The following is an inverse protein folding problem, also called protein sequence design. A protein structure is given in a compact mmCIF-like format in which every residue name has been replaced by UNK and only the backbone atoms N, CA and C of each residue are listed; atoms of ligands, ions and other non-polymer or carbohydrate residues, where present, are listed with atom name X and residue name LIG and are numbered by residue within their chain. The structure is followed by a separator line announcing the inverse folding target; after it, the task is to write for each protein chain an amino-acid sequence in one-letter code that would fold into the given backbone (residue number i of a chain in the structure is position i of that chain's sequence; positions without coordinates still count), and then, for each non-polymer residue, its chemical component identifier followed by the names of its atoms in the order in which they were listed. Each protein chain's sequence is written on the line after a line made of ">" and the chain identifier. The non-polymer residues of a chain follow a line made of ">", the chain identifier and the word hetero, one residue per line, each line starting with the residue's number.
data_IF_229657545176
#
_entry.id   IF_229657545176
#
_cell.length_a   1.000
_cell.length_b   1.000
_cell.length_c   1.000
_cell.angle_alpha   90.00
_cell.angle_beta   90.00
_cell.angle_gamma   90.00
#
_symmetry.space_group_name_H-M   'P 1'
#
loop_
_entity.id
_entity.type
_entity.pdbx_description
1 polymer ?
#
# COMPACT_ATOMS: atom_id res chain seq x y z
N UNK A 1 3.46 9.25 41.20
CA UNK A 1 3.13 7.82 40.54
C UNK A 1 2.16 6.93 40.58
N UNK A 2 0.67 7.55 40.95
CA UNK A 2 -0.84 6.96 41.44
C UNK A 2 -1.60 6.99 39.64
N UNK A 3 -0.87 7.99 38.63
CA UNK A 3 -1.88 8.50 37.42
C UNK A 3 -1.93 7.54 36.62
N UNK A 4 -1.13 6.62 36.78
CA UNK A 4 -0.87 5.65 35.24
C UNK A 4 -0.77 3.71 35.67
N UNK A 5 -1.66 3.51 36.76
CA UNK A 5 -2.24 2.37 37.35
C UNK A 5 -2.97 1.64 36.22
N UNK A 6 -2.46 0.31 36.01
CA UNK A 6 -3.01 -0.62 34.68
C UNK A 6 -3.15 -0.17 33.12
N UNK A 7 -2.06 0.98 33.22
CA UNK A 7 -1.70 1.16 31.70
C UNK A 7 -0.67 0.68 30.95
N UNK A 8 -0.27 -0.62 31.77
CA UNK A 8 1.04 -1.58 31.28
C UNK A 8 0.28 -2.24 29.49
N UNK A 9 -0.86 -2.87 29.59
CA UNK A 9 -1.33 -3.21 28.63
C UNK A 9 -1.54 -2.34 27.40
N UNK A 10 -2.29 -1.36 27.73
CA UNK A 10 -2.42 0.01 26.56
C UNK A 10 -1.08 0.52 26.13
N UNK A 11 -0.07 0.73 26.89
CA UNK A 11 1.21 0.67 26.25
C UNK A 11 1.88 0.19 25.43
N UNK A 12 1.71 -1.51 25.53
CA UNK A 12 2.22 -2.34 25.42
C UNK A 12 1.69 -2.41 23.74
N UNK A 13 0.32 -2.48 23.77
CA UNK A 13 -0.51 -2.25 22.59
C UNK A 13 -0.12 -1.14 21.83
N UNK A 14 -0.12 -0.20 22.25
CA UNK A 14 0.28 1.02 21.13
C UNK A 14 1.83 0.85 21.06
N UNK A 15 2.71 0.41 21.32
CA UNK A 15 4.10 -0.20 21.05
C UNK A 15 4.20 -0.41 20.20
N UNK A 16 2.89 -2.30 19.96
CA UNK A 16 3.23 -3.31 19.24
C UNK A 16 2.85 -2.74 17.80
N UNK A 17 1.79 -1.45 17.85
CA UNK A 17 0.85 -1.29 16.50
C UNK A 17 2.10 0.41 15.83
N UNK A 18 2.96 0.38 16.52
CA UNK A 18 3.86 2.19 16.32
C UNK A 18 4.84 1.10 15.15
N UNK A 19 5.20 -0.06 16.22
CA UNK A 19 6.36 -0.72 15.92
C UNK A 19 5.72 -1.39 14.24
N UNK A 20 4.55 -1.50 14.52
CA UNK A 20 4.03 -2.48 12.85
C UNK A 20 4.22 -1.61 11.88
N UNK A 21 3.69 -0.08 12.18
CA UNK A 21 3.68 1.07 11.46
C UNK A 21 5.22 1.36 11.03
N UNK A 22 6.06 1.07 11.99
CA UNK A 22 7.43 1.60 11.13
C UNK A 22 8.09 0.71 10.20
N UNK A 23 7.66 -0.70 10.63
CA UNK A 23 8.22 -1.74 9.46
C UNK A 23 7.00 -1.42 8.18
N UNK A 24 6.42 -1.39 8.30
CA UNK A 24 5.52 -0.92 7.18
C UNK A 24 6.22 -0.17 6.30
N UNK A 25 6.55 0.87 6.85
CA UNK A 25 6.45 2.02 6.50
C UNK A 25 8.33 2.76 6.33
N UNK A 26 9.29 1.69 5.98
CA UNK A 26 10.49 1.64 6.01
C UNK A 26 11.09 2.30 4.94
N UNK A 27 11.79 3.65 4.76
CA UNK A 27 12.07 4.93 3.55
C UNK A 27 13.32 4.92 3.95
N UNK A 28 13.80 4.70 4.86
CA UNK A 28 15.62 5.31 4.80
C UNK A 28 16.10 3.94 5.19
N UNK A 29 17.26 3.51 4.71
CA UNK A 29 18.65 2.82 4.86
C UNK A 29 19.11 2.62 6.19
N UNK A 30 19.17 4.35 6.51
CA UNK A 30 20.49 5.09 7.20
C UNK A 30 19.51 5.33 8.97
N UNK A 31 18.23 4.76 8.78
CA UNK A 31 17.12 4.99 9.56
C UNK A 31 18.37 4.42 11.01
N UNK A 32 18.17 5.06 11.98
CA UNK A 32 18.90 4.77 13.20
C UNK A 32 17.79 4.29 14.53
N UNK A 33 16.14 4.85 14.08
CA UNK A 33 15.27 3.98 14.87
C UNK A 33 15.04 2.81 14.54
N UNK A 34 15.14 1.66 15.51
CA UNK A 34 14.42 0.18 15.40
C UNK A 34 13.12 0.44 14.66
N UNK A 35 13.05 -1.16 13.80
CA UNK A 35 12.21 -1.44 12.59
C UNK A 35 11.67 -0.14 11.58
N UNK A 36 11.94 1.44 11.34
CA UNK A 36 12.27 1.97 10.57
C UNK A 36 13.35 1.84 9.56
N UNK A 37 13.84 0.53 9.77
CA UNK A 37 15.27 0.36 8.77
C UNK A 37 14.60 -0.60 7.79
N UNK A 38 15.09 -0.56 6.48
CA UNK A 38 14.70 -1.56 5.26
C UNK A 38 14.72 -2.96 5.38
N UNK A 39 13.87 -4.24 4.99
CA UNK A 39 14.10 -4.91 5.41
C UNK A 39 15.35 -5.67 4.65
N UNK A 40 16.28 -6.67 5.26
CA UNK A 40 16.99 -7.15 4.71
C UNK A 40 18.02 -8.23 5.48
N UNK A 41 18.93 -9.17 4.99
CA UNK A 41 19.69 -10.15 6.02
C UNK A 41 19.98 -9.26 7.12
N UNK A 42 20.12 -7.95 7.60
CA UNK A 42 20.34 -7.60 9.22
C UNK A 42 19.26 -7.49 9.58
N UNK A 43 18.10 -7.68 9.27
CA UNK A 43 17.20 -7.21 10.19
C UNK A 43 15.96 -8.11 10.21
N UNK A 44 16.82 -9.19 9.86
CA UNK A 44 15.90 -10.48 10.23
C UNK A 44 15.03 -11.05 11.58
N UNK A 45 15.29 -10.43 12.34
CA UNK A 45 14.69 -10.52 13.83
C UNK A 45 13.26 -9.65 13.53
N UNK A 46 13.12 -8.75 12.61
CA UNK A 46 11.89 -7.90 12.55
C UNK A 46 10.81 -8.87 11.72
N UNK A 47 10.83 -10.15 11.23
CA UNK A 47 10.30 -11.32 11.59
C UNK A 47 9.65 -11.68 12.30
N UNK A 48 10.71 -11.85 13.20
CA UNK A 48 10.39 -12.50 15.28
C UNK A 48 9.24 -11.93 15.63
N UNK A 49 9.52 -10.41 15.51
CA UNK A 49 8.83 -9.44 16.17
C UNK A 49 7.32 -9.37 15.70
N UNK A 50 6.75 -9.66 14.03
CA UNK A 50 6.05 -9.80 13.12
C UNK A 50 5.34 -11.28 13.55
N UNK A 51 5.66 -12.26 13.83
CA UNK A 51 5.09 -13.59 14.18
C UNK A 51 3.98 -12.78 15.48
N UNK A 52 5.09 -12.54 16.46
CA UNK A 52 4.67 -12.12 17.80
C UNK A 52 3.32 -11.33 17.79
N UNK A 53 3.58 -9.87 17.08
CA UNK A 53 2.72 -9.13 16.82
C UNK A 53 1.57 -9.52 15.64
N UNK A 54 2.00 -10.69 15.21
CA UNK A 54 0.44 -11.01 14.34
C UNK A 54 -0.03 -11.92 15.52
N UNK A 55 0.26 -12.91 16.15
CA UNK A 55 -0.28 -13.72 17.28
C UNK A 55 -0.84 -12.57 18.09
N UNK A 56 -0.39 -11.87 18.84
CA UNK A 56 -1.03 -10.95 19.13
C UNK A 56 -2.43 -10.15 18.80
N UNK A 57 -2.12 -9.52 17.47
CA UNK A 57 -3.25 -9.39 16.91
C UNK A 57 -4.35 -9.84 17.19
N UNK A 58 -4.06 -11.63 16.74
CA UNK A 58 -4.88 -12.26 16.52
C UNK A 58 -6.22 -12.76 18.03
N UNK A 59 -5.13 -12.72 19.09
CA UNK A 59 -5.18 -12.82 20.48
C UNK A 59 -6.38 -11.73 20.94
N UNK A 60 -6.39 -10.17 20.26
CA UNK A 60 -6.98 -9.20 20.85
C UNK A 60 -8.32 -9.33 21.13
N UNK A 61 -9.34 -9.19 21.97
CA UNK A 61 -11.02 -9.17 22.42
C UNK A 61 -11.26 -8.06 22.56
N UNK A 62 -12.83 -7.80 22.19
CA UNK A 62 -13.76 -6.84 22.50
C UNK A 62 -14.51 -7.20 23.30
N UNK A 63 -14.68 -7.10 24.82
CA UNK A 63 -15.47 -8.26 25.28
C UNK A 63 -15.25 -9.13 25.58
N UNK A 64 -15.81 -10.08 24.84
CA UNK A 64 -15.60 -11.77 25.23
C UNK A 64 -15.49 -12.13 23.93
N UNK A 65 -15.56 -10.88 22.92
CA UNK A 65 -15.30 -11.72 21.37
C UNK A 65 -13.60 -11.00 21.09
N UNK A 66 -13.34 -11.98 20.21
CA UNK A 66 -12.20 -11.89 19.32
C UNK A 66 -12.39 -10.98 18.45
N UNK A 67 -11.54 -9.72 18.10
CA UNK A 67 -11.21 -9.02 17.15
C UNK A 67 -11.35 -8.81 16.08
N UNK A 68 -11.30 -10.17 15.08
CA UNK A 68 -10.65 -10.45 14.09
C UNK A 68 -12.17 -11.33 13.73
N UNK A 69 -12.75 -11.67 14.86
CA UNK A 69 -14.51 -11.80 14.50
C UNK A 69 -15.58 -10.78 14.86
N UNK A 70 -15.07 -9.12 14.82
CA UNK A 70 -15.54 -8.96 15.93
C UNK A 70 -16.14 -7.65 14.03
N UNK A 71 -17.17 -6.84 14.55
CA UNK A 71 -17.42 -5.99 13.26
C UNK A 71 -16.52 -4.85 13.13
N UNK A 72 -15.15 -4.63 13.75
CA UNK A 72 -13.79 -3.90 14.05
C UNK A 72 -13.08 -4.71 13.49
N UNK A 73 -12.75 -6.11 13.04
CA UNK A 73 -11.91 -6.61 12.38
C UNK A 73 -10.88 -5.97 11.34
N UNK A 74 -11.70 -5.32 10.29
CA UNK A 74 -10.83 -4.80 8.76
C UNK A 74 -9.12 -4.10 9.59
N UNK A 75 -9.04 -3.01 10.23
CA UNK A 75 -7.94 -2.74 10.32
C UNK A 75 -7.16 -3.76 11.20
N UNK A 76 -7.01 -5.05 11.47
CA UNK A 76 -6.60 -5.82 12.22
C UNK A 76 -6.16 -7.46 11.28
N UNK A 77 -6.98 -7.47 10.67
CA UNK A 77 -6.97 -8.56 8.73
C UNK A 77 -6.40 -7.98 8.14
N UNK A 78 -6.33 -6.22 8.27
CA UNK A 78 -4.86 -5.50 7.39
C UNK A 78 -3.65 -5.68 7.13
N UNK A 79 -3.15 -5.68 9.22
CA UNK A 79 -1.86 -6.21 9.70
C UNK A 79 -1.73 -7.74 9.05
N UNK A 80 -2.09 -8.30 10.01
CA UNK A 80 -2.26 -9.61 9.72
C UNK A 80 -2.01 -10.37 7.77
N UNK A 81 -2.66 -9.83 6.94
CA UNK A 81 -2.56 -9.80 5.50
C UNK A 81 -1.21 -9.25 5.25
N UNK A 82 -1.12 -8.02 5.84
CA UNK A 82 0.19 -7.58 4.98
C UNK A 82 1.50 -8.28 5.66
N UNK A 83 1.53 -8.92 7.18
CA UNK A 83 2.63 -9.13 7.31
C UNK A 83 2.80 -10.76 6.47
N UNK A 84 1.79 -11.73 6.34
CA UNK A 84 2.11 -12.68 5.52
C UNK A 84 2.61 -12.73 4.30
N UNK A 85 1.90 -11.44 3.76
CA UNK A 85 2.49 -11.11 2.12
C UNK A 85 4.34 -10.77 2.65
N UNK A 86 4.41 -10.16 3.83
CA UNK A 86 6.28 -9.56 3.58
C UNK A 86 6.88 -10.79 3.97
N UNK A 87 6.35 -12.08 4.18
CA UNK A 87 6.97 -13.35 4.41
C UNK A 87 7.41 -13.43 3.17
N UNK A 88 6.18 -13.56 2.41
CA UNK A 88 6.47 -13.99 1.29
C UNK A 88 7.81 -13.62 -0.23
N UNK A 89 7.45 -11.98 0.42
CA UNK A 89 9.20 -11.10 -0.02
C UNK A 89 10.18 -10.79 0.57
N UNK A 90 10.20 -12.05 1.63
CA UNK A 90 11.54 -12.67 2.40
C UNK A 90 12.72 -12.36 1.16
N UNK A 91 13.43 -11.06 1.67
CA UNK A 91 14.63 -10.95 0.81
C UNK A 91 15.55 -12.09 0.53
N UNK A 92 15.88 -13.31 1.71
CA UNK A 92 16.82 -14.20 1.97
C UNK A 92 16.25 -15.27 0.46
N UNK A 93 15.16 -14.87 -0.07
CA UNK A 93 14.66 -15.74 -1.33
C UNK A 93 15.23 -15.26 -2.73
N UNK A 94 15.36 -13.99 -2.49
CA UNK A 94 15.57 -13.03 -3.75
C UNK A 94 16.92 -12.82 -3.63
N UNK A 95 18.29 -13.67 -3.77
CA UNK A 95 19.69 -13.75 -3.83
C UNK A 95 20.17 -12.51 -4.79
N UNK A 96 19.16 -11.86 -5.48
CA UNK A 96 19.12 -10.31 -6.30
C UNK A 96 19.06 -8.92 -5.52
N UNK A 97 17.93 -9.34 -4.27
CA UNK A 97 17.87 -8.04 -3.82
C UNK A 97 18.36 -7.81 -2.26
N UNK A 98 19.39 -6.67 -2.30
CA UNK A 98 20.13 -6.77 -1.04
C UNK A 98 19.13 -5.64 0.05
N UNK A 99 18.24 -4.93 -0.05
CA UNK A 99 16.94 -4.97 1.15
C UNK A 99 15.62 -4.37 0.50
N UNK A 100 14.82 -4.51 1.12
CA UNK A 100 13.41 -3.92 0.83
C UNK A 100 12.56 -3.08 1.40
N UNK A 101 12.39 -1.54 0.65
CA UNK A 101 11.93 -0.65 1.47
C UNK A 101 10.32 -0.65 1.38
N UNK A 102 9.75 -1.28 2.54
CA UNK A 102 8.45 -1.45 2.77
C UNK A 102 7.88 -0.62 2.01
N UNK A 103 7.66 0.84 2.24
CA UNK A 103 6.89 2.04 1.98
C UNK A 103 6.93 1.99 0.24
N UNK A 104 7.82 1.20 -0.36
CA UNK A 104 7.45 1.16 -1.87
C UNK A 104 6.46 0.11 -2.32
N UNK A 105 6.22 -0.47 -1.38
CA UNK A 105 5.03 -1.45 -0.83
C UNK A 105 3.23 -0.56 -0.77
N UNK A 106 3.74 0.98 -0.01
CA UNK A 106 2.41 0.92 0.28
C UNK A 106 1.43 2.23 -1.33
N UNK A 107 0.26 2.06 -0.77
CA UNK A 107 -0.73 3.30 -1.75
C UNK A 107 -0.37 4.40 -1.40
N UNK A 108 0.55 5.01 -1.11
CA UNK A 108 1.02 6.27 -1.05
C UNK A 108 1.63 6.74 -1.82
N UNK A 109 1.86 6.21 -2.93
CA UNK A 109 2.59 6.85 -4.34
C UNK A 109 1.14 7.13 -5.19
N UNK A 110 0.28 6.49 -4.75
CA UNK A 110 -1.04 6.87 -5.84
C UNK A 110 -1.83 7.85 -4.70
N UNK A 111 -1.79 8.01 -3.68
CA UNK A 111 -1.98 9.02 -2.91
C UNK A 111 -1.75 10.35 -3.10
N UNK A 112 -0.37 10.43 -3.12
CA UNK A 112 0.38 11.66 -3.86
C UNK A 112 0.34 11.86 -5.22
N UNK A 113 -0.11 10.74 -6.12
CA UNK A 113 -0.10 11.28 -7.33
C UNK A 113 -1.56 12.05 -7.86
N UNK A 114 -2.70 11.31 -7.26
CA UNK A 114 -3.99 11.35 -7.14
C UNK A 114 -4.11 13.25 -6.51
N UNK A 115 -3.20 13.59 -5.48
CA UNK A 115 -3.38 15.06 -5.14
C UNK A 115 -2.54 16.02 -5.97
N UNK A 116 -1.50 15.42 -6.65
CA UNK A 116 -0.90 16.55 -7.29
C UNK A 116 -1.94 16.59 -8.65
N UNK A 117 -2.81 15.45 -9.09
CA UNK A 117 -4.00 15.74 -10.07
C UNK A 117 -4.94 16.48 -9.45
N UNK A 118 -5.90 16.58 -8.04
CA UNK A 118 -6.45 17.25 -7.81
C UNK A 118 -5.76 19.04 -7.71
N UNK A 119 -4.95 19.13 -7.46
CA UNK A 119 -4.01 20.25 -7.52
C UNK A 119 -4.16 21.31 -8.86
N UNK A 120 -4.23 20.32 -10.20
CA UNK A 120 -3.81 21.03 -11.39
C UNK A 120 -5.34 21.33 -11.98
N UNK A 121 -6.20 21.42 -11.07
CA UNK A 121 -8.01 21.42 -11.37
C UNK A 121 -8.27 22.81 -10.84
N UNK A 122 -8.99 24.27 -11.21
CA UNK A 122 -9.16 25.05 -10.39
C UNK A 122 -10.86 24.75 -10.13
N UNK A 123 -10.33 25.28 -8.41
CA UNK A 123 -12.30 24.97 -8.00
C UNK A 123 -13.40 24.45 -7.93
N UNK A 124 -12.98 22.82 -8.41
CA UNK A 124 -13.96 21.84 -8.77
C UNK A 124 -13.46 20.42 -8.00
N UNK A 125 -13.47 20.30 -6.52
CA UNK A 125 -13.06 19.33 -6.24
C UNK A 125 -13.38 17.72 -6.71
N UNK A 126 -14.90 18.05 -7.97
CA UNK A 126 -15.72 16.64 -8.25
C UNK A 126 -15.68 17.16 -9.94
N UNK A 127 -13.81 16.51 -10.27
CA UNK A 127 -13.80 16.62 -11.67
C UNK A 127 -14.39 14.86 -12.40
N UNK A 128 -15.28 15.74 -13.59
CA UNK A 128 -15.74 14.96 -14.59
C UNK A 128 -14.43 14.13 -15.11
N UNK A 129 -14.83 12.85 -15.46
CA UNK A 129 -13.99 11.87 -15.81
C UNK A 129 -13.15 12.02 -17.27
N UNK A 130 -13.46 13.12 -17.75
CA UNK A 130 -12.77 13.69 -19.02
C UNK A 130 -12.03 14.87 -18.75
N UNK A 131 -11.89 15.34 -17.34
CA UNK A 131 -11.45 16.23 -17.03
C UNK A 131 -10.21 15.88 -16.41
N UNK A 132 -10.23 14.74 -15.69
CA UNK A 132 -9.13 13.78 -14.87
C UNK A 132 -8.08 13.15 -16.57
N UNK A 133 -9.02 12.88 -17.48
CA UNK A 133 -8.12 12.37 -18.30
C UNK A 133 -7.28 13.47 -19.07
N UNK A 134 -7.91 14.43 -19.44
CA UNK A 134 -7.20 15.69 -19.84
C UNK A 134 -5.71 16.01 -19.17
N UNK A 135 -6.21 16.01 -17.56
CA UNK A 135 -5.15 16.57 -16.81
C UNK A 135 -4.11 14.88 -16.64
N UNK A 136 -4.26 13.99 -17.17
CA UNK A 136 -3.68 12.83 -17.36
C UNK A 136 -2.87 13.03 -18.36
N UNK A 137 -3.24 13.27 -19.28
CA UNK A 137 -2.57 13.18 -20.56
C UNK A 137 -1.63 14.39 -20.35
N UNK A 138 -2.11 15.71 -20.06
CA UNK A 138 -1.17 16.96 -19.53
C UNK A 138 0.36 16.62 -18.73
N UNK A 139 -0.13 15.61 -17.53
CA UNK A 139 0.57 15.06 -16.52
C UNK A 139 2.18 14.64 -17.25
N UNK A 140 1.32 13.20 -17.97
CA UNK A 140 2.12 12.39 -18.78
C UNK A 140 3.02 13.16 -20.07
N UNK A 141 2.80 13.96 -20.55
CA UNK A 141 3.23 14.75 -21.61
C UNK A 141 4.20 15.73 -20.46
N UNK A 142 4.05 16.63 -19.28
CA UNK A 142 4.60 17.55 -18.74
C UNK A 142 5.94 17.10 -17.67
N UNK A 143 5.89 15.59 -17.52
CA UNK A 143 6.58 14.56 -16.94
C UNK A 143 7.90 14.34 -17.54
N UNK A 144 7.67 14.39 -18.92
CA UNK A 144 8.71 14.57 -19.76
C UNK A 144 9.74 15.91 -19.99
N UNK A 145 8.90 17.19 -19.44
CA UNK A 145 9.78 18.76 -19.89
C UNK A 145 9.74 19.14 -17.99
N UNK A 146 10.90 18.88 -17.50
CA UNK A 146 11.31 18.79 -16.60
C UNK A 146 10.80 20.79 -15.96
N UNK A 147 10.59 20.47 -14.40
CA UNK A 147 9.95 21.44 -13.64
C UNK A 147 9.71 22.44 -13.58
N UNK A 148 9.07 23.36 -12.99
CA UNK A 148 8.96 24.97 -12.97
C UNK A 148 9.08 25.36 -11.93
N UNK A 149 10.26 25.49 -10.93
CA UNK A 149 10.66 26.14 -9.79
C UNK A 149 9.31 26.58 -8.50
N UNK A 150 7.98 27.31 -9.20
CA UNK A 150 7.00 27.63 -8.26
C UNK A 150 5.63 26.79 -7.28
N UNK A 151 6.17 26.00 -7.01
CA UNK A 151 5.21 24.89 -5.91
C UNK A 151 5.87 25.00 -4.52
N UNK A 152 4.95 25.53 -3.30
CA UNK A 152 5.17 25.18 -2.24
C UNK A 152 4.99 23.82 -2.10
N UNK A 153 5.26 22.51 -2.53
CA UNK A 153 5.74 21.38 -2.59
C UNK A 153 7.09 20.68 -2.36
N UNK A 154 8.06 20.51 -1.82
CA UNK A 154 9.35 20.39 -2.62
C UNK A 154 9.38 18.91 -2.92
N UNK A 155 9.51 18.61 -3.82
CA UNK A 155 9.22 17.30 -4.48
C UNK A 155 10.95 16.47 -3.90
N UNK A 156 10.59 15.42 -3.18
CA UNK A 156 11.46 14.83 -2.00
C UNK A 156 12.16 13.98 -3.25
N UNK A 157 11.52 13.24 -4.13
CA UNK A 157 12.08 12.40 -4.64
C UNK A 157 11.87 12.28 -6.03
N UNK A 158 12.56 12.14 -7.27
CA UNK A 158 12.61 11.94 -8.65
C UNK A 158 11.81 10.66 -8.54
N UNK A 159 10.53 10.81 -8.86
CA UNK A 159 9.20 9.30 -8.96
C UNK A 159 9.94 9.20 -10.36
N UNK A 160 10.43 8.01 -11.12
CA UNK A 160 10.23 7.71 -12.46
C UNK A 160 9.08 6.92 -13.13
N UNK A 161 7.93 7.84 -13.85
CA UNK A 161 6.89 7.14 -14.62
C UNK A 161 7.27 6.13 -15.05
N UNK A 162 6.85 4.69 -15.26
CA UNK A 162 6.89 4.09 -16.35
C UNK A 162 6.80 4.50 -17.62
N UNK A 163 7.66 4.71 -18.90
CA UNK A 163 7.33 5.00 -20.14
C UNK A 163 6.82 3.76 -20.99
N UNK A 164 5.16 3.90 -20.83
CA UNK A 164 4.52 3.11 -21.69
C UNK A 164 5.18 3.61 -22.96
N UNK A 165 5.43 2.53 -24.06
CA UNK A 165 4.95 3.60 -25.69
C UNK A 165 3.97 3.41 -25.84
N UNK A 166 3.56 4.24 -26.81
CA UNK A 166 1.27 3.79 -27.01
C UNK A 166 2.20 3.61 -28.11
N UNK A 167 2.33 2.10 -28.77
CA UNK A 167 2.74 1.59 -30.01
C UNK A 167 0.47 1.28 -30.10
N UNK A 168 0.05 2.04 -31.11
CA UNK A 168 -1.18 1.83 -31.20
C UNK A 168 -1.35 0.30 -31.75
N UNK A 169 -1.88 -0.47 -30.63
CA UNK A 169 -2.81 -1.66 -31.16
C UNK A 169 -3.64 -1.10 -32.01
N UNK A 170 -4.02 -0.78 -33.25
CA UNK A 170 -5.02 -1.29 -34.04
C UNK A 170 -5.99 -1.85 -33.91
N UNK A 171 -7.05 -1.13 -33.10
CA UNK A 171 -8.32 -2.25 -32.88
C UNK A 171 -8.92 -2.49 -34.20
N UNK A 172 -8.55 -3.42 -35.25
CA UNK A 172 -9.94 -3.49 -36.49
C UNK A 172 -10.49 -4.08 -35.91
N UNK A 173 -11.52 -3.14 -36.08
CA UNK A 173 -13.22 -3.46 -35.38
C UNK A 173 -13.23 -4.29 -36.84
N UNK A 174 -13.91 -5.59 -37.09
CA UNK A 174 -14.26 -6.52 -38.01
C UNK A 174 -15.14 -7.13 -37.26
N UNK A 175 -16.74 -6.84 -37.22
CA UNK A 175 -17.49 -7.83 -36.89
C UNK A 175 -17.51 -8.95 -37.48
N UNK A 176 -17.74 -10.07 -36.59
CA UNK A 176 -17.83 -11.80 -37.20
C UNK A 176 -16.78 -12.22 -37.07
N UNK A 177 -16.30 -13.08 -36.33
CA UNK A 177 -16.54 -14.60 -35.99
C UNK A 177 -16.31 -15.21 -34.35
N UNK A 178 -17.05 -16.10 -34.15
CA UNK A 178 -17.12 -17.14 -33.37
C UNK A 178 -16.28 -17.85 -31.90
N UNK A 179 -16.46 -17.58 -31.53
CA UNK A 179 -15.80 -18.66 -30.74
C UNK A 179 -14.55 -19.07 -30.33
N UNK A 180 -14.04 -18.85 -29.25
CA UNK A 180 -12.97 -19.56 -28.29
C UNK A 180 -13.07 -18.82 -26.76
N UNK A 181 -14.18 -19.71 -25.86
CA UNK A 181 -14.02 -19.43 -23.97
C UNK A 181 -12.26 -19.76 -24.14
N UNK A 182 -11.50 -18.44 -23.55
CA UNK A 182 -10.48 -19.17 -22.71
C UNK A 182 -10.70 -18.63 -21.34
N UNK A 183 -11.44 -19.42 -20.26
CA UNK A 183 -11.60 -19.44 -19.01
C UNK A 183 -10.10 -19.12 -18.58
N UNK A 184 -10.29 -17.60 -18.06
CA UNK A 184 -9.38 -17.59 -16.99
C UNK A 184 -9.48 -17.88 -15.91
N UNK A 185 -8.88 -18.99 -15.16
CA UNK A 185 -9.20 -19.48 -14.04
C UNK A 185 -8.65 -17.77 -12.73
N UNK A 186 -10.31 -17.46 -12.16
CA UNK A 186 -9.98 -16.73 -11.58
C UNK A 186 -9.53 -17.32 -9.95
N UNK A 187 -8.52 -16.94 -10.19
CA UNK A 187 -7.68 -17.20 -8.53
C UNK A 187 -8.43 -17.19 -7.18
N UNK A 188 -8.54 -18.19 -6.42
CA UNK A 188 -9.49 -17.91 -4.93
C UNK A 188 -9.74 -16.41 -4.11
N UNK A 189 -7.85 -15.98 -4.45
CA UNK A 189 -7.70 -14.59 -3.80
C UNK A 189 -8.49 -13.37 -4.74
N UNK A 190 -8.18 -13.81 -5.73
CA UNK A 190 -9.22 -12.46 -6.58
C UNK A 190 -10.74 -12.82 -6.18
N UNK A 191 -11.41 -13.67 -6.24
CA UNK A 191 -12.31 -14.09 -6.00
C UNK A 191 -12.52 -13.49 -4.52
N UNK A 192 -11.70 -13.30 -3.50
CA UNK A 192 -11.86 -13.27 -2.02
C UNK A 192 -12.03 -11.63 -1.84
N UNK A 193 -11.06 -11.03 -2.75
CA UNK A 193 -10.96 -9.62 -3.09
C UNK A 193 -12.51 -8.84 -3.53
N UNK A 194 -12.61 -9.69 -4.77
CA UNK A 194 -13.94 -9.30 -5.48
C UNK A 194 -15.19 -9.18 -4.46
N UNK A 195 -15.21 -10.10 -3.77
CA UNK A 195 -16.56 -10.58 -1.86
C UNK A 195 -15.90 -9.23 -1.13
N UNK A 196 -14.72 -8.92 -1.24
CA UNK A 196 -14.00 -7.63 0.02
C UNK A 196 -14.50 -6.61 -0.60
N UNK A 197 -14.74 -5.99 -1.88
CA UNK A 197 -15.32 -4.71 -2.70
C UNK A 197 -16.54 -5.07 -2.38
N UNK A 198 -17.53 -6.18 -3.20
CA UNK A 198 -18.52 -5.53 -2.88
C UNK A 198 -18.95 -5.62 -1.25
N UNK A 199 -18.60 -5.91 -0.39
CA UNK A 199 -19.10 -5.63 1.02
C UNK A 199 -18.91 -4.27 1.67
N UNK A 200 -18.04 -3.09 1.33
CA UNK A 200 -18.01 -2.27 1.78
C UNK A 200 -18.72 -1.11 0.94
N UNK A 201 -19.70 -0.57 1.98
CA UNK A 201 -20.73 0.18 1.68
C UNK A 201 -20.45 1.76 1.78
N UNK A 202 -20.07 2.01 0.56
CA UNK A 202 -20.12 3.86 0.71
C UNK A 202 -21.42 4.45 0.77
#
# INVERSE_FOLDING_TARGET
>A
MADFKDSEATTYFCRTVNNLFDVFNSRNRMSKKPYEKPLSPATEQYFNFLEEAKDYLKSLKLGDTRVILSRRKLGFLGFIISINSLYEYRVKETKELKYLLTYKLSQDHLEIFFSCIRNKGEYSDNRTSQQFQNILKKLLLHTEISGNEASNVVVLDNTSILHCSSSSLEIKTSEDMTSSSNSIEEDEDFIQFKKFLRISPW
#
